data_IF_458514055338
#
_entry.id   IF_458514055338
#
_cell.length_a   1.000
_cell.length_b   1.000
_cell.length_c   1.000
_cell.angle_alpha   90.00
_cell.angle_beta   90.00
_cell.angle_gamma   90.00
#
_symmetry.space_group_name_H-M   'P 1'
#
loop_
_entity.id
_entity.type
_entity.pdbx_description
1 polymer ?
#
# COMPACT_ATOMS: atom_id res chain seq x y z
N UNK A 1 35.51 5.08 -50.64
CA UNK A 1 34.34 5.97 -50.27
C UNK A 1 32.67 5.14 -49.59
N UNK A 2 33.47 3.38 -49.19
CA UNK A 2 32.74 2.68 -48.80
C UNK A 2 32.44 2.46 -46.90
N UNK A 3 33.63 3.04 -46.62
CA UNK A 3 34.01 2.42 -45.13
C UNK A 3 32.79 3.80 -44.17
N UNK A 4 32.67 5.21 -44.77
CA UNK A 4 31.97 5.82 -44.13
C UNK A 4 30.32 5.85 -43.46
N UNK A 5 29.71 4.93 -44.60
CA UNK A 5 28.50 4.75 -44.61
C UNK A 5 28.39 3.40 -43.52
N UNK A 6 29.19 2.85 -43.04
CA UNK A 6 28.80 1.42 -42.07
C UNK A 6 29.01 2.31 -40.73
N UNK A 7 29.93 2.97 -40.52
CA UNK A 7 29.76 4.23 -39.58
C UNK A 7 28.75 4.50 -39.11
N UNK A 8 28.14 5.61 -40.09
CA UNK A 8 26.89 6.19 -39.58
C UNK A 8 25.65 5.23 -39.59
N UNK A 9 25.44 3.91 -40.20
CA UNK A 9 24.34 3.33 -39.41
C UNK A 9 24.26 2.68 -38.00
N UNK A 10 25.71 2.50 -37.92
CA UNK A 10 25.91 2.14 -36.41
C UNK A 10 25.75 2.68 -34.76
N UNK A 11 25.77 4.29 -35.82
CA UNK A 11 25.65 5.58 -34.51
C UNK A 11 24.06 5.67 -34.37
N UNK A 12 23.26 5.43 -35.40
CA UNK A 12 22.12 5.74 -35.51
C UNK A 12 20.91 4.25 -34.88
N UNK A 13 21.55 3.51 -34.87
CA UNK A 13 20.86 2.03 -34.02
C UNK A 13 21.09 2.49 -32.48
N UNK A 14 22.72 3.18 -31.83
CA UNK A 14 22.71 3.41 -30.67
C UNK A 14 22.13 4.70 -30.05
N UNK A 15 21.33 5.39 -30.95
CA UNK A 15 20.59 6.78 -30.75
C UNK A 15 19.35 6.35 -30.36
N UNK A 16 18.99 5.18 -30.96
CA UNK A 16 17.28 4.43 -30.39
C UNK A 16 17.18 4.09 -29.34
N UNK A 17 18.62 3.28 -28.86
CA UNK A 17 18.20 3.19 -27.43
C UNK A 17 18.41 3.80 -26.25
N UNK A 18 18.79 5.24 -26.47
CA UNK A 18 18.72 6.10 -25.63
C UNK A 18 17.01 6.36 -25.66
N UNK A 19 16.54 6.65 -26.77
CA UNK A 19 14.91 6.60 -26.88
C UNK A 19 14.32 5.95 -25.99
N UNK A 20 14.78 4.43 -26.49
CA UNK A 20 13.86 3.73 -25.23
C UNK A 20 14.10 3.73 -23.87
N UNK A 21 14.46 5.04 -23.30
CA UNK A 21 13.71 5.16 -21.59
C UNK A 21 12.52 5.21 -22.66
N UNK A 22 11.58 5.04 -22.91
CA UNK A 22 10.06 5.09 -23.59
C UNK A 22 9.26 6.02 -22.27
N UNK A 23 9.40 7.48 -22.56
CA UNK A 23 8.00 7.62 -21.85
C UNK A 23 6.99 6.71 -21.68
N UNK A 24 6.79 6.14 -20.55
CA UNK A 24 5.49 5.24 -20.51
C UNK A 24 4.21 6.51 -20.86
N UNK A 25 3.90 6.27 -21.83
CA UNK A 25 2.19 6.92 -21.45
C UNK A 25 1.75 5.69 -20.51
N UNK A 26 1.45 7.43 -19.75
CA UNK A 26 1.11 6.80 -18.15
C UNK A 26 0.20 5.85 -18.36
N UNK A 27 0.51 4.76 -17.86
CA UNK A 27 -1.11 3.89 -17.76
C UNK A 27 -1.44 4.49 -16.76
N UNK A 28 -2.61 5.06 -16.66
CA UNK A 28 -2.92 5.91 -15.88
C UNK A 28 -3.99 4.67 -14.88
N UNK A 29 -3.90 3.64 -15.04
CA UNK A 29 -4.57 2.13 -14.12
C UNK A 29 -3.00 1.58 -13.29
N UNK A 30 -2.06 2.28 -13.21
CA UNK A 30 -0.92 1.31 -12.50
C UNK A 30 -0.19 2.33 -11.35
N UNK A 31 -0.05 1.13 -10.01
CA UNK A 31 0.99 2.40 -9.28
C UNK A 31 1.78 1.45 -9.03
N UNK A 32 3.19 1.95 -9.16
CA UNK A 32 4.40 1.19 -7.94
C UNK A 32 4.55 1.59 -6.89
N UNK A 33 4.21 0.78 -5.57
CA UNK A 33 4.58 0.98 -4.46
C UNK A 33 5.71 0.13 -3.74
N UNK A 34 6.48 0.71 -2.95
CA UNK A 34 7.81 -0.06 -2.53
C UNK A 34 7.39 -0.83 -1.18
N UNK A 35 7.99 -1.69 -1.45
CA UNK A 35 7.91 -2.55 -0.07
C UNK A 35 8.43 -2.28 0.89
N UNK A 36 8.51 -2.15 1.99
CA UNK A 36 8.99 -2.42 3.59
C UNK A 36 9.08 -3.21 4.36
N UNK A 37 9.66 -3.10 5.57
CA UNK A 37 9.82 -4.11 6.49
C UNK A 37 9.23 -3.06 7.63
N UNK A 38 8.34 -4.14 8.74
CA UNK A 38 7.65 -3.60 9.72
C UNK A 38 8.69 -3.96 10.84
N UNK A 39 8.86 -2.85 11.69
CA UNK A 39 10.27 -2.87 13.00
C UNK A 39 9.09 -2.78 14.05
N UNK A 40 7.86 -1.98 13.96
CA UNK A 40 7.64 -1.79 15.30
C UNK A 40 6.06 -2.86 15.34
N UNK A 41 6.93 -3.34 16.50
CA UNK A 41 6.00 -4.48 17.12
C UNK A 41 4.48 -4.44 17.84
N UNK A 42 4.29 -3.42 18.24
CA UNK A 42 2.69 -3.08 18.00
C UNK A 42 2.00 -2.94 16.56
N UNK A 43 2.47 -2.44 15.85
CA UNK A 43 1.97 -2.78 14.54
C UNK A 43 1.46 -3.49 14.01
N UNK A 44 3.14 -4.37 14.34
CA UNK A 44 3.07 -5.73 13.97
C UNK A 44 2.13 -6.92 14.01
N UNK A 45 2.14 -7.16 15.31
CA UNK A 45 0.80 -7.64 16.31
C UNK A 45 -0.55 -7.44 15.89
N UNK A 46 -0.98 -5.86 15.54
CA UNK A 46 -2.01 -5.59 14.97
C UNK A 46 -2.49 -5.66 13.67
N UNK A 47 -1.44 -5.85 12.98
CA UNK A 47 -1.26 -6.51 11.71
C UNK A 47 -1.66 -7.94 11.14
N UNK A 48 -0.62 -8.98 12.27
CA UNK A 48 -0.83 -9.93 11.99
C UNK A 48 -2.60 -10.58 12.42
N UNK A 49 -2.85 -9.92 13.61
CA UNK A 49 -4.34 -10.00 14.20
C UNK A 49 -5.51 -9.76 13.19
N UNK A 50 -5.25 -8.68 13.02
CA UNK A 50 -5.94 -7.91 11.69
C UNK A 50 -6.13 -9.52 10.74
N UNK A 51 -5.01 -9.81 10.33
CA UNK A 51 -4.32 -10.58 9.15
C UNK A 51 -5.37 -11.96 9.47
N UNK A 52 -5.11 -12.14 10.60
CA UNK A 52 -5.64 -13.27 10.75
C UNK A 52 -7.32 -13.71 11.22
N UNK A 53 -7.92 -12.74 12.25
CA UNK A 53 -9.15 -12.42 11.67
C UNK A 53 -10.02 -12.37 10.34
N UNK A 54 -9.25 -11.39 9.60
CA UNK A 54 -10.07 -11.50 8.15
C UNK A 54 -10.10 -12.93 7.58
N UNK A 55 -8.80 -13.92 7.77
CA UNK A 55 -8.12 -15.48 7.16
C UNK A 55 -9.53 -16.43 7.50
N UNK A 56 -9.22 -16.15 8.94
CA UNK A 56 -10.82 -16.88 9.53
C UNK A 56 -11.88 -16.84 9.12
N UNK A 57 -12.61 -15.97 8.34
CA UNK A 57 -13.80 -15.42 8.23
C UNK A 57 -13.91 -16.27 7.07
N UNK A 58 -15.55 -16.70 6.61
CA UNK A 58 -15.87 -17.44 5.94
C UNK A 58 -15.30 -16.56 4.40
N UNK A 59 -15.79 -15.08 4.14
CA UNK A 59 -15.67 -14.32 3.31
C UNK A 59 -14.35 -13.86 3.11
N UNK A 60 -13.45 -14.06 3.98
CA UNK A 60 -12.24 -13.15 4.29
C UNK A 60 -11.15 -13.33 2.96
N UNK A 61 -11.65 -14.13 2.15
CA UNK A 61 -10.73 -14.29 0.96
C UNK A 61 -11.31 -12.70 -0.27
N UNK A 62 -12.53 -12.44 -0.17
CA UNK A 62 -12.43 -11.31 -0.79
C UNK A 62 -12.27 -10.11 -0.80
N UNK A 63 -11.59 -9.97 0.49
CA UNK A 63 -10.76 -8.73 0.91
C UNK A 63 -8.98 -9.19 0.89
N UNK A 64 -8.60 -9.29 -0.33
CA UNK A 64 -6.83 -9.40 -0.16
C UNK A 64 -6.41 -8.63 -0.08
N UNK A 65 -6.68 -7.30 0.24
CA UNK A 65 -5.51 -6.26 0.60
C UNK A 65 -6.29 -5.55 2.19
N UNK A 66 -5.30 -4.91 2.84
CA UNK A 66 -5.84 -4.10 3.71
C UNK A 66 -5.07 -2.82 3.77
N UNK A 67 -5.52 -1.46 3.99
CA UNK A 67 -5.04 -0.26 3.72
C UNK A 67 -4.62 0.48 5.75
N UNK A 68 -3.63 0.81 6.02
CA UNK A 68 -3.46 1.31 7.31
C UNK A 68 -3.32 2.70 7.06
N UNK A 69 -4.48 3.38 7.54
CA UNK A 69 -4.32 5.18 7.64
C UNK A 69 -3.59 5.88 8.53
N UNK A 70 -2.70 5.91 8.81
CA UNK A 70 -1.42 6.66 10.03
C UNK A 70 -2.47 8.45 10.21
N UNK A 71 -2.71 8.67 11.39
CA UNK A 71 -2.30 9.89 11.84
C UNK A 71 -2.20 10.12 12.90
N UNK A 72 -1.74 11.31 13.56
CA UNK A 72 -0.88 11.50 15.10
C UNK A 72 -1.77 12.83 15.43
N UNK A 73 -2.40 12.59 16.80
CA UNK A 73 -3.18 13.69 17.48
C UNK A 73 -2.23 13.97 18.54
N UNK A 74 -1.86 15.26 18.86
CA UNK A 74 -0.90 15.10 20.23
C UNK A 74 -0.18 14.07 21.04
N UNK A 75 0.43 13.60 19.97
CA UNK A 75 1.20 12.72 20.16
C UNK A 75 0.55 11.19 20.07
N UNK A 76 -0.48 11.34 19.89
CA UNK A 76 -1.47 9.43 19.99
C UNK A 76 -0.87 9.19 18.74
N UNK A 77 -0.78 8.45 18.08
CA UNK A 77 -0.77 7.47 16.81
C UNK A 77 -2.31 6.42 17.13
N UNK A 78 -3.20 7.35 16.05
CA UNK A 78 -4.08 6.70 15.31
C UNK A 78 -4.26 5.53 14.29
N UNK A 79 -4.34 4.86 13.94
CA UNK A 79 -4.64 4.14 12.63
C UNK A 79 -6.13 3.54 11.99
N UNK A 80 -6.38 3.91 11.44
CA UNK A 80 -7.97 3.63 10.61
C UNK A 80 -6.94 2.49 9.68
N UNK A 81 -8.07 1.31 9.45
CA UNK A 81 -7.56 -0.15 9.24
C UNK A 81 -9.17 -0.41 8.02
N UNK A 82 -8.41 -0.75 7.11
CA UNK A 82 -9.73 -1.02 6.20
C UNK A 82 -9.32 -2.05 5.19
N UNK A 83 -9.90 -3.31 4.99
CA UNK A 83 -10.22 -4.63 4.62
C UNK A 83 -10.69 -3.78 3.27
N UNK A 84 -9.34 -4.16 1.89
CA UNK A 84 -9.76 -3.29 0.52
C UNK A 84 -10.13 -4.85 0.19
N UNK A 85 -11.53 -4.95 -0.83
CA UNK A 85 -12.32 -6.03 -1.52
C UNK A 85 -11.45 -5.65 -2.94
N UNK A 86 -11.59 -6.08 -4.07
CA UNK A 86 -11.22 -5.67 -5.19
C UNK A 86 -11.21 -4.05 -6.01
N UNK A 87 -12.19 -3.67 -4.71
CA UNK A 87 -11.84 -2.09 -5.38
C UNK A 87 -10.64 -1.26 -5.29
N UNK A 88 -9.27 -1.94 -5.87
CA UNK A 88 -8.03 -1.37 -6.26
C UNK A 88 -8.06 0.15 -5.90
N UNK A 89 -8.80 0.88 -6.11
CA UNK A 89 -8.85 2.30 -6.26
C UNK A 89 -9.40 3.30 -4.94
N UNK A 90 -9.68 2.35 -4.22
CA UNK A 90 -9.45 2.99 -2.33
C UNK A 90 -8.10 2.45 -1.75
N UNK A 91 -7.29 2.45 -2.65
CA UNK A 91 -5.59 2.83 -1.52
C UNK A 91 -5.53 3.90 -1.59
N UNK A 92 -6.30 4.74 -3.06
CA UNK A 92 -6.26 6.01 -2.55
C UNK A 92 -7.27 6.92 -2.73
N UNK A 93 -7.75 7.74 -1.29
CA UNK A 93 -8.92 8.61 -1.54
C UNK A 93 -8.19 10.22 -1.11
N UNK A 94 -8.92 11.04 -1.77
CA UNK A 94 -9.04 12.12 -1.75
C UNK A 94 -8.57 12.89 -0.15
N UNK A 95 -7.11 13.28 0.05
CA UNK A 95 -6.60 13.78 1.40
C UNK A 95 -6.31 12.54 2.25
N UNK A 96 -5.44 12.05 1.38
CA UNK A 96 -4.43 11.22 1.77
C UNK A 96 -2.98 10.76 1.17
N UNK A 97 -1.77 10.47 1.72
CA UNK A 97 -1.02 10.34 0.96
C UNK A 97 -0.73 8.25 0.96
N UNK A 98 -0.18 8.44 -0.09
CA UNK A 98 0.38 6.70 -0.09
C UNK A 98 1.92 6.44 -0.21
N UNK A 99 2.42 5.71 0.76
CA UNK A 99 3.95 5.78 1.05
C UNK A 99 4.23 4.48 0.45
N UNK A 100 3.81 3.53 0.75
CA UNK A 100 4.19 1.72 -0.07
C UNK A 100 3.30 1.04 0.31
N UNK A 101 4.18 -0.47 0.84
CA UNK A 101 3.12 -1.37 0.98
C UNK A 101 4.29 -2.19 2.28
N UNK A 102 3.89 -3.30 3.19
CA UNK A 102 4.58 -4.47 3.67
C UNK A 102 3.42 -5.60 3.76
N UNK A 103 4.25 -6.95 3.96
CA UNK A 103 3.48 -8.22 4.03
C UNK A 103 3.60 -8.11 5.33
N UNK A 104 2.74 -9.05 5.98
CA UNK A 104 2.63 -9.92 6.97
C UNK A 104 1.25 -10.81 7.21
N UNK A 105 2.09 -11.92 7.56
CA UNK A 105 1.61 -13.35 7.50
C UNK A 105 1.47 -13.63 5.75
N UNK A 106 -0.04 -13.39 5.34
CA UNK A 106 0.00 -13.34 3.72
C UNK A 106 -1.13 -12.74 3.44
N UNK A 107 -0.94 -11.77 3.88
CA UNK A 107 -1.56 -10.25 3.38
C UNK A 107 -0.84 -8.88 3.14
N UNK A 108 -1.30 -8.46 1.91
CA UNK A 108 -0.86 -6.95 1.82
C UNK A 108 -1.33 -5.40 2.74
N UNK A 109 -0.26 -4.93 3.15
CA UNK A 109 -0.81 -3.66 4.03
C UNK A 109 -0.24 -2.67 3.27
N UNK A 110 -1.56 -1.74 2.97
CA UNK A 110 -1.07 -0.54 2.54
C UNK A 110 -0.65 0.54 2.98
N UNK A 111 0.53 1.39 3.04
CA UNK A 111 0.67 2.38 4.30
C UNK A 111 0.36 3.72 3.73
N UNK A 112 -0.45 4.65 4.17
CA UNK A 112 -1.00 5.71 3.74
C UNK A 112 -1.34 6.26 5.29
N UNK A 113 -0.71 7.93 4.94
CA UNK A 113 -1.06 9.08 6.01
C UNK A 113 -2.33 10.21 5.58
N UNK A 114 -2.74 10.75 6.38
CA UNK A 114 -3.56 11.79 5.68
C UNK A 114 -2.36 13.29 5.14
N UNK A 115 -2.94 13.63 4.21
CA UNK A 115 -2.05 14.66 3.45
C UNK A 115 -1.14 15.46 4.36
N UNK A 116 -2.41 16.32 5.55
CA UNK A 116 -2.04 17.51 5.86
C UNK A 116 -1.05 16.69 6.96
N UNK A 117 -0.26 15.56 7.69
CA UNK A 117 0.15 14.94 8.38
C UNK A 117 1.45 14.77 8.63
N UNK A 118 2.19 14.74 9.14
CA UNK A 118 3.96 14.94 8.79
C UNK A 118 4.18 13.10 10.28
N UNK A 119 3.48 12.49 8.73
CA UNK A 119 3.33 10.99 10.01
C UNK A 119 5.21 10.36 9.93
N UNK A 120 6.31 10.47 10.87
CA UNK A 120 7.65 9.64 10.20
C UNK A 120 7.32 8.19 10.42
N UNK A 121 7.34 7.53 9.05
CA UNK A 121 7.49 6.14 8.74
C UNK A 121 8.89 5.61 8.77
N UNK A 122 9.96 6.53 9.21
CA UNK A 122 11.50 5.93 9.85
C UNK A 122 11.01 5.36 11.25
N UNK A 123 10.54 5.58 11.86
CA UNK A 123 9.98 5.15 12.99
C UNK A 123 9.73 3.91 13.44
N UNK A 124 9.11 3.20 11.90
CA UNK A 124 7.74 2.17 11.95
C UNK A 124 8.38 1.24 11.01
N UNK A 125 9.24 1.85 10.36
CA UNK A 125 9.83 1.12 9.12
C UNK A 125 10.84 1.05 8.28
N UNK A 126 11.42 0.05 8.15
CA UNK A 126 12.57 -0.18 7.29
C UNK A 126 12.34 -0.59 5.74
N UNK A 127 12.72 -0.06 4.61
CA UNK A 127 13.10 0.35 3.12
C UNK A 127 13.61 -0.89 2.93
N UNK A 128 13.15 -2.20 1.93
CA UNK A 128 13.29 -3.35 1.57
C UNK A 128 13.69 -2.78 -0.49
N UNK A 129 15.25 -3.25 -0.41
CA UNK A 129 15.50 -3.06 -1.43
C UNK A 129 14.87 -4.30 -2.76
N UNK A 130 15.08 -3.37 -4.06
CA UNK A 130 14.41 -4.83 -4.53
C UNK A 130 12.51 -5.30 -4.79
N UNK A 131 12.42 -4.47 -3.59
CA UNK A 131 10.40 -4.85 -3.31
C UNK A 131 9.62 -4.25 -4.02
N UNK A 132 9.84 -3.64 -4.96
CA UNK A 132 8.81 -2.77 -5.73
C UNK A 132 7.89 -3.62 -6.38
N UNK A 133 6.36 -3.02 -6.27
CA UNK A 133 4.96 -4.08 -6.53
C UNK A 133 4.33 -3.24 -7.28
N UNK A 134 4.65 -3.29 -8.46
CA UNK A 134 2.95 -2.50 -9.46
C UNK A 134 1.93 -3.14 -9.26
N UNK A 135 1.00 -2.25 -8.56
CA UNK A 135 -0.72 -2.53 -8.24
C UNK A 135 -1.37 -2.50 -9.55
N UNK A 136 -2.62 -2.86 -10.11
CA UNK A 136 -3.58 -2.21 -10.83
C UNK A 136 -4.30 -1.96 -10.22
N UNK A 137 -4.94 -0.21 -11.06
CA UNK A 137 -6.16 0.32 -10.80
C UNK A 137 -7.25 -0.16 -11.76
N UNK A 138 -8.34 -1.06 -10.81
CA UNK A 138 -10.01 -1.17 -11.66
C UNK A 138 -10.77 -0.53 -11.63
N UNK A 139 -11.22 0.37 -12.25
CA UNK A 139 -12.10 0.89 -11.56
C UNK A 139 -13.75 -0.13 -11.25
N UNK A 140 -13.90 -0.53 -10.50
CA UNK A 140 -15.08 -1.14 -9.36
C UNK A 140 -16.33 -0.85 -9.89
N UNK A 141 -17.51 -0.27 -10.31
CA UNK A 141 -18.99 -0.21 -10.14
C UNK A 141 -19.08 -0.11 -9.05
N UNK A 142 -19.10 -1.57 -8.25
CA UNK A 142 -19.78 -1.80 -7.06
C UNK A 142 -19.38 -1.10 -5.78
N UNK A 143 -20.14 -0.59 -5.00
CA UNK A 143 -20.23 0.08 -3.82
C UNK A 143 -20.01 -0.78 -2.73
N UNK A 144 -19.27 -1.71 -2.42
CA UNK A 144 -18.97 -2.22 -1.28
C UNK A 144 -18.63 -1.60 0.12
N UNK A 145 -19.24 -2.09 1.34
CA UNK A 145 -18.95 -1.32 2.27
C UNK A 145 -17.67 -1.87 3.05
N UNK A 146 -16.52 -1.87 3.16
CA UNK A 146 -15.24 -2.42 3.12
C UNK A 146 -14.93 -2.81 5.04
N UNK A 147 -15.09 -3.71 5.64
CA UNK A 147 -14.74 -3.69 6.99
C UNK A 147 -13.63 -2.89 7.39
N UNK A 148 -13.96 -1.96 8.99
CA UNK A 148 -13.24 -0.92 9.40
C UNK A 148 -12.76 -0.96 10.62
N UNK A 149 -11.93 -1.03 11.27
CA UNK A 149 -11.06 -0.87 12.60
C UNK A 149 -10.25 0.58 12.82
N UNK A 150 -10.70 0.83 14.07
CA UNK A 150 -9.83 2.19 14.40
C UNK A 150 -8.81 1.61 15.57
N UNK A 151 -8.16 1.76 15.54
CA UNK A 151 -6.95 1.81 16.91
C UNK A 151 -6.33 3.10 17.28
N UNK A 152 -5.97 3.06 18.67
CA UNK A 152 -5.08 4.13 19.03
C UNK A 152 -3.31 3.42 19.99
N UNK A 153 -2.50 3.24 19.53
CA UNK A 153 -0.85 3.44 20.04
C UNK A 153 -0.90 4.18 20.74
N UNK A 154 -0.89 4.17 22.12
CA UNK A 154 -0.15 4.80 23.35
C UNK A 154 1.25 3.99 23.61
N UNK A 155 2.24 4.80 23.57
CA UNK A 155 3.33 4.28 24.28
C UNK A 155 3.38 3.47 25.41
N UNK A 156 2.38 4.41 26.44
CA UNK A 156 2.16 3.59 27.73
C UNK A 156 1.51 2.24 28.19
N UNK A 157 0.77 2.14 26.58
CA UNK A 157 0.12 0.77 26.67
C UNK A 157 0.96 -0.20 25.72
N UNK A 158 0.93 -1.93 26.32
CA UNK A 158 1.51 -2.73 25.94
C UNK A 158 1.25 -3.37 24.36
N UNK A 159 -0.37 -2.99 24.32
CA UNK A 159 -1.01 -3.03 23.02
C UNK A 159 -2.10 -2.15 22.83
N UNK A 160 -2.37 -2.23 21.05
CA UNK A 160 -2.86 -1.05 20.72
C UNK A 160 -4.28 -1.16 20.77
N UNK A 161 -5.05 0.19 20.99
CA UNK A 161 -6.47 -0.21 22.02
C UNK A 161 -7.42 0.22 20.49
N UNK A 162 -8.19 -0.99 20.60
CA UNK A 162 -9.39 -0.61 19.49
C UNK A 162 -10.51 0.50 20.07
N UNK A 163 -11.13 1.38 19.06
CA UNK A 163 -11.82 2.64 19.32
C UNK A 163 -12.87 1.86 19.03
N UNK A 164 -13.06 1.64 17.74
CA UNK A 164 -14.07 1.19 16.60
C UNK A 164 -13.83 0.34 15.74
N UNK A 165 -14.73 -0.54 15.20
CA UNK A 165 -15.11 -1.44 14.63
C UNK A 165 -16.46 -1.04 13.74
N UNK A 166 -16.32 -1.44 12.27
CA UNK A 166 -17.40 -1.44 11.26
C UNK A 166 -17.75 -2.53 9.80
N UNK A 167 -18.55 -2.68 9.85
CA UNK A 167 -18.89 -3.80 8.36
C UNK A 167 -18.49 -5.01 8.91
N UNK A 168 -18.37 -5.35 10.05
CA UNK A 168 -17.54 -7.16 10.29
C UNK A 168 -18.32 -8.03 9.87
N UNK A 169 -19.82 -7.86 9.32
CA UNK A 169 -20.64 -8.78 9.24
C UNK A 169 -20.20 -8.93 7.42
N UNK A 170 -19.69 -8.37 6.73
CA UNK A 170 -19.41 -8.35 5.08
C UNK A 170 -18.17 -9.39 5.16
N UNK A 171 -17.39 -9.62 6.20
CA UNK A 171 -16.70 -11.33 6.26
C UNK A 171 -17.02 -12.24 6.57
N UNK A 172 -18.70 -12.41 7.39
CA UNK A 172 -18.69 -13.61 7.59
C UNK A 172 -18.87 -14.02 8.87
N UNK A 173 -19.57 -14.76 9.29
CA UNK A 173 -19.53 -15.57 10.55
C UNK A 173 -17.86 -16.39 10.38
#
# INVERSE_FOLDING_TARGET
MKKAAILTIFCICFLSEIFAISHSDGDVNKLTLSCYSLKNEKIGHLASDISNFIFRRKNGYLWPVTKILFSKDKGVLKLDITALDNEWNKMYEPGEKTYGYFIMTNRIFIISSKENEQVDFSEYFDPVEDGDRTFGSSNSKKIIKNPKWVYIIDESCTFPKQLRAANLEALGR
#
